data_IF_973393541679
#
_entry.id   IF_973393541679
#
_cell.length_a   1.000
_cell.length_b   1.000
_cell.length_c   1.000
_cell.angle_alpha   90.00
_cell.angle_beta   90.00
_cell.angle_gamma   90.00
#
_symmetry.space_group_name_H-M   'P 1'
#
loop_
_entity.id
_entity.type
_entity.pdbx_description
1 polymer ?
#
# COMPACT_ATOMS: atom_id res chain seq x y z
N UNK A 1 -12.75 -25.08 -28.79
CA UNK A 1 -12.70 -23.24 -27.99
C UNK A 1 -13.32 -23.94 -26.49
N UNK A 2 -12.52 -23.41 -25.78
CA UNK A 2 -12.50 -23.43 -24.38
C UNK A 2 -13.06 -22.25 -23.76
N UNK A 3 -13.97 -21.51 -24.20
CA UNK A 3 -14.85 -20.60 -23.12
C UNK A 3 -13.86 -20.33 -21.49
N UNK A 4 -13.33 -19.21 -21.35
CA UNK A 4 -13.09 -18.66 -19.91
C UNK A 4 -14.20 -18.04 -19.76
N UNK A 5 -15.05 -18.55 -18.44
CA UNK A 5 -16.09 -17.94 -17.81
C UNK A 5 -15.62 -17.30 -16.91
N UNK A 6 -15.50 -15.49 -16.73
CA UNK A 6 -15.41 -14.96 -16.14
C UNK A 6 -16.13 -15.06 -14.99
N UNK A 7 -16.45 -15.09 -13.48
CA UNK A 7 -17.35 -15.79 -12.70
C UNK A 7 -17.05 -13.94 -11.52
N UNK A 8 -17.49 -13.13 -11.58
CA UNK A 8 -17.12 -12.11 -10.99
C UNK A 8 -17.77 -12.10 -9.79
N UNK A 9 -17.01 -13.58 -8.78
CA UNK A 9 -16.88 -14.04 -7.17
C UNK A 9 -15.79 -12.99 -6.82
N UNK A 10 -16.22 -11.90 -5.63
CA UNK A 10 -15.29 -11.09 -5.03
C UNK A 10 -14.00 -11.47 -5.03
N UNK A 11 -13.20 -10.74 -6.04
CA UNK A 11 -11.67 -11.02 -6.12
C UNK A 11 -11.33 -10.54 -4.72
N UNK A 12 -10.72 -11.89 -4.16
CA UNK A 12 -9.92 -11.94 -2.63
C UNK A 12 -8.01 -11.87 -3.07
N UNK A 13 -8.01 -10.09 -3.06
CA UNK A 13 -6.48 -9.90 -3.32
C UNK A 13 -6.14 -10.60 -2.35
N UNK A 14 -5.81 -11.04 -1.11
CA UNK A 14 -4.89 -11.71 0.18
C UNK A 14 -4.90 -13.01 -0.84
N UNK A 15 -5.94 -13.60 -1.68
CA UNK A 15 -5.30 -15.25 -2.08
C UNK A 15 -4.65 -15.01 -3.39
N UNK A 16 -4.94 -13.89 -3.85
CA UNK A 16 -4.55 -13.84 -5.12
C UNK A 16 -2.72 -13.54 -4.73
N UNK A 17 -3.17 -12.62 -4.00
CA UNK A 17 -0.91 -11.82 -3.31
C UNK A 17 -0.38 -13.56 -3.01
N UNK A 18 -1.50 -14.21 -1.92
CA UNK A 18 -0.63 -15.43 -1.60
C UNK A 18 -0.19 -16.01 -2.38
N UNK A 19 -1.20 -16.79 -3.75
CA UNK A 19 -0.38 -17.47 -4.69
C UNK A 19 0.45 -17.01 -5.44
N UNK A 20 0.36 -15.69 -5.64
CA UNK A 20 1.71 -15.14 -6.41
C UNK A 20 3.02 -15.57 -5.53
N UNK A 21 3.12 -15.25 -4.28
CA UNK A 21 4.01 -15.54 -3.42
C UNK A 21 4.17 -16.68 -3.56
N UNK A 22 3.08 -17.45 -3.28
CA UNK A 22 3.90 -18.80 -3.31
C UNK A 22 4.25 -19.51 -4.89
N UNK A 23 4.18 -19.06 -5.93
CA UNK A 23 4.49 -19.52 -6.84
C UNK A 23 5.75 -18.79 -7.25
N UNK A 24 6.32 -17.43 -7.31
CA UNK A 24 7.38 -16.85 -7.02
C UNK A 24 8.38 -17.85 -6.01
N UNK A 25 7.78 -18.18 -4.85
CA UNK A 25 8.78 -19.31 -3.86
C UNK A 25 9.19 -20.48 -4.65
N UNK A 26 8.45 -21.44 -5.24
CA UNK A 26 8.41 -22.00 -5.96
C UNK A 26 9.38 -21.99 -7.53
N UNK A 27 9.16 -21.38 -8.19
CA UNK A 27 10.36 -21.12 -9.26
C UNK A 27 11.40 -20.78 -8.68
N UNK A 28 11.69 -20.34 -7.22
CA UNK A 28 12.85 -19.86 -6.65
C UNK A 28 13.70 -21.07 -6.56
N UNK A 29 12.94 -22.11 -5.65
CA UNK A 29 13.65 -23.44 -5.54
C UNK A 29 13.82 -24.11 -6.22
N UNK A 30 13.33 -24.15 -7.37
CA UNK A 30 13.83 -24.76 -8.66
C UNK A 30 14.90 -24.31 -9.59
N UNK A 31 15.52 -23.12 -9.27
CA UNK A 31 16.75 -22.59 -9.93
C UNK A 31 16.45 -21.78 -11.10
N UNK A 32 15.38 -21.72 -11.52
CA UNK A 32 14.72 -21.47 -12.77
C UNK A 32 15.27 -19.69 -12.60
N UNK A 33 15.27 -18.64 -12.17
CA UNK A 33 15.76 -17.23 -11.35
C UNK A 33 17.45 -17.11 -11.85
N UNK A 34 17.46 -16.13 -12.68
CA UNK A 34 19.43 -15.80 -12.04
C UNK A 34 19.43 -15.25 -11.11
N UNK A 35 20.39 -14.86 -10.83
CA UNK A 35 20.58 -14.03 -9.60
C UNK A 35 19.84 -12.78 -9.80
N UNK A 36 20.66 -12.08 -11.14
CA UNK A 36 19.86 -10.28 -11.38
C UNK A 36 18.53 -10.79 -11.58
N UNK A 37 17.57 -11.87 -12.00
CA UNK A 37 16.33 -11.94 -11.27
C UNK A 37 15.52 -11.76 -10.31
N UNK A 38 16.62 -12.70 -9.43
CA UNK A 38 16.07 -12.57 -7.98
C UNK A 38 16.17 -11.33 -7.37
N UNK A 39 17.53 -10.26 -7.62
CA UNK A 39 17.15 -8.61 -7.11
C UNK A 39 16.06 -8.08 -7.62
N UNK A 40 15.70 -8.40 -8.88
CA UNK A 40 14.38 -7.36 -9.17
C UNK A 40 13.42 -7.80 -8.82
N UNK A 41 12.77 -9.53 -8.30
CA UNK A 41 11.53 -9.44 -7.49
C UNK A 41 12.21 -9.51 -5.92
N UNK A 42 12.95 -9.55 -5.76
CA UNK A 42 13.21 -9.89 -3.96
C UNK A 42 12.69 -8.32 -3.35
N UNK A 43 13.39 -7.27 -4.16
CA UNK A 43 13.68 -5.89 -3.93
C UNK A 43 11.85 -5.05 -3.65
N UNK A 44 10.89 -5.59 -4.67
CA UNK A 44 10.18 -4.95 -4.51
C UNK A 44 9.10 -5.61 -3.54
N UNK A 45 9.31 -7.02 -2.98
CA UNK A 45 8.42 -7.75 -1.96
C UNK A 45 8.75 -7.34 -0.65
N UNK A 46 10.26 -7.38 -0.69
CA UNK A 46 10.47 -6.81 1.00
C UNK A 46 9.94 -5.26 0.93
N UNK A 47 10.04 -4.40 -0.33
CA UNK A 47 9.33 -3.06 0.11
C UNK A 47 8.35 -3.13 0.45
N UNK A 48 7.29 -3.89 -0.28
CA UNK A 48 6.00 -4.32 -0.06
C UNK A 48 5.25 -4.81 1.07
N UNK A 49 6.20 -5.67 1.91
CA UNK A 49 6.10 -6.26 3.30
C UNK A 49 6.30 -5.45 3.80
N UNK A 50 7.67 -4.39 4.32
CA UNK A 50 7.62 -3.17 5.01
C UNK A 50 6.69 -2.40 4.97
N UNK A 51 6.49 -1.88 3.82
CA UNK A 51 4.96 -0.66 3.37
C UNK A 51 3.95 -1.34 4.57
N UNK A 52 3.39 -2.85 4.43
CA UNK A 52 2.34 -3.07 4.82
C UNK A 52 2.31 -3.15 6.53
N UNK A 53 4.01 -3.58 6.86
CA UNK A 53 4.21 -3.68 8.43
C UNK A 53 3.88 -2.03 8.98
N UNK A 54 4.36 -1.20 7.96
CA UNK A 54 3.89 0.23 8.40
C UNK A 54 2.85 0.88 8.70
N UNK A 55 2.28 0.39 7.30
CA UNK A 55 0.83 1.33 7.93
C UNK A 55 -0.19 0.39 8.74
N UNK A 56 0.61 -1.43 8.95
CA UNK A 56 -0.02 -1.86 10.30
C UNK A 56 -0.08 -0.84 11.88
N UNK A 57 1.16 -0.32 11.77
CA UNK A 57 1.91 0.47 12.90
C UNK A 57 1.39 1.60 12.87
N UNK A 58 1.21 2.27 11.90
CA UNK A 58 0.70 4.06 11.78
C UNK A 58 -1.04 3.70 12.44
N UNK A 59 -1.55 2.60 11.88
CA UNK A 59 -3.26 2.13 11.97
C UNK A 59 -3.22 2.26 13.57
N UNK A 60 -2.48 0.98 14.39
CA UNK A 60 -2.05 0.82 15.67
C UNK A 60 -2.30 2.32 16.57
N UNK A 61 -1.01 2.85 16.20
CA UNK A 61 -0.98 4.77 16.76
C UNK A 61 -2.18 5.56 16.10
N UNK A 62 -2.69 5.41 15.56
CA UNK A 62 -3.88 6.17 14.92
C UNK A 62 -4.82 5.77 16.04
N UNK A 63 -5.32 4.74 16.33
CA UNK A 63 -6.21 3.87 17.14
C UNK A 63 -6.06 4.32 18.58
N UNK A 64 -4.81 4.29 19.10
CA UNK A 64 -4.39 4.71 20.13
C UNK A 64 -4.70 6.24 20.52
N UNK A 65 -4.11 7.51 19.46
CA UNK A 65 -4.54 8.53 19.35
C UNK A 65 -6.02 8.99 19.87
N UNK A 66 -6.81 8.12 18.80
CA UNK A 66 -8.31 8.13 19.17
C UNK A 66 -9.07 7.64 20.35
N UNK A 67 -8.53 6.80 21.14
CA UNK A 67 -8.45 6.29 22.39
C UNK A 67 -8.43 6.92 23.43
N UNK A 68 -7.01 7.71 23.39
CA UNK A 68 -6.47 8.33 24.32
C UNK A 68 -6.50 9.83 24.25
N UNK A 69 -7.37 10.24 23.64
CA UNK A 69 -7.41 12.10 23.42
C UNK A 69 -8.08 12.15 24.85
N UNK A 70 -8.98 12.07 25.15
CA UNK A 70 -9.31 12.14 26.22
C UNK A 70 -8.80 11.89 27.67
N UNK A 71 -8.13 12.26 28.06
CA UNK A 71 -6.61 11.97 29.60
C UNK A 71 -7.54 12.29 30.70
N UNK A 72 -8.84 12.65 31.20
CA UNK A 72 -9.24 12.72 31.75
C UNK A 72 -9.38 11.73 33.01
N UNK A 73 -8.56 12.10 33.96
CA UNK A 73 -8.27 11.30 35.24
C UNK A 73 -9.73 11.43 36.37
N UNK A 74 -10.37 10.44 36.30
CA UNK A 74 -11.16 10.26 37.57
C UNK A 74 -10.33 9.65 38.75
N UNK A 75 -10.24 10.72 39.58
CA UNK A 75 -9.36 10.41 40.95
C UNK A 75 -10.46 9.74 42.06
N UNK A 76 -10.41 8.63 42.73
CA UNK A 76 -11.34 8.33 43.47
C UNK A 76 -10.69 8.57 44.93
N UNK A 77 -11.16 9.61 46.04
CA UNK A 77 -10.61 9.38 47.37
C UNK A 77 -11.24 8.54 48.33
N UNK A 78 -10.37 7.59 48.68
CA UNK A 78 -10.60 6.45 49.27
C UNK A 78 -9.61 6.10 50.89
N UNK A 79 -9.94 5.77 51.89
CA UNK A 79 -9.23 5.65 53.25
C UNK A 79 -9.67 4.81 53.85
N UNK A 80 -8.98 3.09 54.11
CA UNK A 80 -8.81 2.34 54.79
C UNK A 80 -8.69 2.23 56.23
N UNK A 81 -8.55 3.56 56.62
CA UNK A 81 -8.65 3.57 58.29
C UNK A 81 -9.19 4.12 59.08
N UNK A 82 -9.85 3.12 60.13
CA UNK A 82 -11.14 3.15 61.45
C UNK A 82 -11.11 4.30 61.86
N UNK A 83 -10.26 4.88 62.63
CA UNK A 83 -10.44 6.07 63.31
C UNK A 83 -10.44 7.42 62.72
N UNK A 84 -8.78 7.55 62.11
CA UNK A 84 -8.55 8.94 61.45
C UNK A 84 -8.51 9.07 59.99
N UNK A 85 -9.85 7.71 59.43
CA UNK A 85 -9.82 7.72 57.96
C UNK A 85 -11.12 9.00 57.53
N UNK A 86 -11.64 9.36 58.46
CA UNK A 86 -12.61 10.72 57.96
C UNK A 86 -11.63 11.97 57.98
N UNK A 87 -11.29 11.97 58.90
CA UNK A 87 -9.95 13.29 59.06
C UNK A 87 -9.09 13.55 57.86
N UNK A 88 -8.33 12.56 57.15
CA UNK A 88 -7.68 11.78 56.24
C UNK A 88 -8.03 12.51 55.12
N UNK A 89 -9.70 12.01 54.69
CA UNK A 89 -10.39 12.05 53.67
C UNK A 89 -10.64 13.54 53.45
N UNK A 90 -10.96 14.11 54.90
CA UNK A 90 -11.56 15.23 54.40
C UNK A 90 -10.45 16.64 53.54
N UNK A 91 -9.21 16.01 54.76
CA UNK A 91 -7.13 16.99 54.31
C UNK A 91 -7.70 16.44 53.11
N UNK A 92 -7.54 15.14 52.50
CA UNK A 92 -7.25 14.65 50.67
C UNK A 92 -8.22 15.39 50.07
N UNK A 93 -9.59 15.60 50.29
CA UNK A 93 -10.95 16.37 49.68
C UNK A 93 -10.44 17.67 49.24
N UNK A 94 -9.71 18.39 50.49
CA UNK A 94 -9.54 19.71 50.57
C UNK A 94 -8.18 20.17 49.36
N UNK A 95 -7.61 19.24 49.74
CA UNK A 95 -6.34 19.14 49.05
C UNK A 95 -6.39 19.47 47.31
N UNK A 96 -7.42 18.08 47.08
CA UNK A 96 -7.83 17.91 45.87
C UNK A 96 -8.40 18.97 45.26
N UNK A 97 -9.72 19.25 45.61
CA UNK A 97 -10.46 21.16 45.36
C UNK A 97 -9.56 21.79 44.74
N UNK A 98 -8.37 22.05 45.68
CA UNK A 98 -7.45 23.16 45.37
C UNK A 98 -6.83 23.18 44.65
N UNK A 99 -6.09 21.42 43.93
CA UNK A 99 -5.41 21.42 43.12
C UNK A 99 -6.21 21.55 41.51
N UNK A 100 -7.14 20.52 41.76
CA UNK A 100 -8.52 20.57 40.69
C UNK A 100 -8.58 22.04 39.93
N UNK A 101 -8.76 22.58 40.92
CA UNK A 101 -9.39 24.16 40.30
C UNK A 101 -7.66 25.07 39.33
N UNK A 102 -6.78 24.54 39.36
CA UNK A 102 -5.70 25.11 39.01
C UNK A 102 -5.22 23.81 37.84
N UNK A 103 -5.36 22.61 37.81
CA UNK A 103 -4.91 21.82 37.12
C UNK A 103 -6.38 21.34 35.99
N UNK A 104 -7.61 21.46 36.23
CA UNK A 104 -8.32 21.67 35.61
C UNK A 104 -8.40 22.16 33.57
N UNK A 105 -7.71 23.61 34.40
CA UNK A 105 -8.08 24.35 33.33
C UNK A 105 -6.85 24.19 32.00
N UNK A 106 -5.71 23.46 32.70
CA UNK A 106 -4.66 22.70 32.46
C UNK A 106 -4.85 21.59 30.90
N UNK A 107 -5.36 20.38 31.76
CA UNK A 107 -6.06 19.39 31.27
C UNK A 107 -6.95 19.82 30.94
N UNK A 108 -7.97 20.82 30.56
CA UNK A 108 -9.35 20.85 29.57
C UNK A 108 -8.67 21.12 28.01
N UNK A 109 -7.37 21.89 28.56
CA UNK A 109 -7.37 22.85 27.14
C UNK A 109 -5.91 22.15 26.35
N UNK A 110 -5.92 21.08 27.40
CA UNK A 110 -4.56 19.89 26.88
C UNK A 110 -5.69 18.47 25.90
N UNK A 111 -7.00 18.28 26.63
CA UNK A 111 -7.93 17.37 25.42
C UNK A 111 -8.20 17.85 24.69
N UNK A 112 -8.79 19.40 24.34
CA UNK A 112 -9.36 20.08 23.11
C UNK A 112 -8.48 20.25 22.55
N UNK A 113 -6.93 20.10 22.53
CA UNK A 113 -5.95 20.51 22.03
C UNK A 113 -5.65 19.02 21.08
N UNK A 114 -5.36 18.06 22.08
CA UNK A 114 -5.48 16.57 21.82
C UNK A 114 -6.98 16.07 20.61
N UNK A 115 -8.07 16.47 20.94
CA UNK A 115 -9.18 16.24 20.49
C UNK A 115 -9.41 16.71 18.82
N UNK A 116 -8.17 18.24 18.80
CA UNK A 116 -8.27 18.93 17.52
C UNK A 116 -7.04 17.84 16.62
N UNK A 117 -6.16 17.86 17.30
CA UNK A 117 -5.00 16.76 16.43
C UNK A 117 -5.69 15.79 15.74
N UNK A 118 -6.48 14.78 16.45
CA UNK A 118 -7.10 13.94 16.42
C UNK A 118 -7.92 14.08 15.40
N UNK A 119 -8.79 14.99 14.98
CA UNK A 119 -9.94 15.38 13.89
C UNK A 119 -8.95 15.72 13.21
N UNK A 120 -7.79 16.45 13.32
CA UNK A 120 -7.19 17.18 12.04
C UNK A 120 -6.03 15.69 11.23
N UNK A 121 -5.46 14.96 11.73
CA UNK A 121 -5.23 13.60 11.74
C UNK A 121 -6.19 13.04 11.00
N UNK A 122 -7.08 12.44 11.41
CA UNK A 122 -8.56 11.50 10.77
C UNK A 122 -8.95 12.31 9.45
N UNK A 123 -8.81 13.55 9.76
CA UNK A 123 -9.03 14.86 8.32
C UNK A 123 -8.25 14.41 7.18
N UNK A 124 -7.07 14.40 7.18
CA UNK A 124 -5.81 14.24 6.31
C UNK A 124 -5.77 12.82 5.95
N UNK A 125 -5.89 12.02 6.47
CA UNK A 125 -5.96 10.51 6.23
C UNK A 125 -6.44 10.35 4.41
N UNK A 126 -7.98 10.68 4.05
CA UNK A 126 -8.48 10.19 3.41
C UNK A 126 -8.30 11.48 2.07
N UNK A 127 -7.57 12.43 2.26
CA UNK A 127 -7.12 13.31 1.35
C UNK A 127 -5.43 12.69 0.67
N UNK A 128 -4.81 12.45 1.53
CA UNK A 128 -3.28 11.91 1.58
C UNK A 128 -3.82 10.14 -0.04
N UNK A 129 -5.06 9.62 0.77
CA UNK A 129 -5.51 8.47 0.17
C UNK A 129 -5.81 9.02 -1.42
N UNK A 130 -6.51 9.86 -1.31
CA UNK A 130 -6.96 10.50 -2.54
C UNK A 130 -6.35 11.04 -3.60
N UNK A 131 -5.40 11.73 -3.23
CA UNK A 131 -4.31 11.88 -3.74
C UNK A 131 -2.96 11.23 -4.25
N UNK A 132 -3.15 9.52 -3.58
CA UNK A 132 -2.33 8.59 -4.14
C UNK A 132 -3.24 8.00 -4.85
N UNK A 133 -4.47 7.78 -5.23
CA UNK A 133 -5.28 7.12 -5.91
C UNK A 133 -4.99 8.10 -7.43
N UNK A 134 -5.36 9.66 -7.06
CA UNK A 134 -4.76 10.42 -8.54
C UNK A 134 -3.63 9.92 -9.03
N UNK A 135 -2.51 9.75 -8.19
CA UNK A 135 -1.15 9.69 -8.74
C UNK A 135 -1.07 8.43 -9.57
N UNK A 136 -1.73 7.39 -8.69
CA UNK A 136 -1.59 6.10 -9.21
C UNK A 136 -2.16 5.32 -10.71
N UNK A 137 -3.47 6.29 -10.73
CA UNK A 137 -4.80 6.69 -11.59
C UNK A 137 -3.78 7.25 -13.01
N UNK A 138 -3.03 8.40 -13.00
CA UNK A 138 -2.23 9.33 -13.38
C UNK A 138 -1.20 8.47 -14.25
N UNK A 139 -0.49 7.50 -13.51
CA UNK A 139 1.02 6.99 -13.93
C UNK A 139 0.52 5.85 -14.73
N UNK A 140 -0.76 5.39 -14.12
CA UNK A 140 -1.01 3.86 -14.92
C UNK A 140 -1.65 4.62 -16.55
N UNK A 141 -2.41 5.58 -16.68
CA UNK A 141 -3.12 6.01 -18.08
C UNK A 141 -1.51 6.56 -18.79
N UNK A 142 -0.31 6.98 -18.14
CA UNK A 142 0.36 7.08 -19.22
C UNK A 142 1.29 6.17 -19.39
N UNK A 143 1.36 5.09 -18.46
CA UNK A 143 1.93 3.45 -19.04
C UNK A 143 1.17 3.33 -19.90
N UNK A 144 -0.31 3.00 -20.00
CA UNK A 144 -1.48 2.06 -20.94
C UNK A 144 -1.06 2.78 -21.97
N UNK A 145 -0.69 4.27 -22.14
CA UNK A 145 -0.68 5.06 -23.43
C UNK A 145 1.02 4.67 -24.25
N UNK A 146 1.83 4.90 -23.47
CA UNK A 146 3.31 4.41 -23.55
C UNK A 146 3.69 3.25 -24.29
N UNK A 147 2.61 1.85 -23.06
CA UNK A 147 3.28 0.54 -24.14
C UNK A 147 2.35 0.64 -25.54
N UNK A 148 1.18 1.47 -25.56
CA UNK A 148 0.31 1.57 -26.58
C UNK A 148 1.03 1.42 -27.78
N UNK A 149 1.96 2.50 -27.90
CA UNK A 149 2.72 3.91 -28.61
C UNK A 149 3.42 2.72 -28.86
N UNK A 150 4.27 1.86 -28.03
CA UNK A 150 6.06 1.05 -28.42
C UNK A 150 5.22 -0.47 -29.14
N UNK A 151 3.82 -0.66 -28.53
CA UNK A 151 3.51 -2.17 -29.56
C UNK A 151 3.15 -1.67 -30.86
N UNK A 152 2.42 -0.78 -31.05
CA UNK A 152 1.98 -0.21 -32.42
C UNK A 152 3.00 -0.23 -33.07
N UNK A 153 4.07 0.75 -32.43
CA UNK A 153 5.42 0.92 -33.30
C UNK A 153 6.31 -0.70 -33.43
N UNK A 154 6.53 -1.06 -32.75
CA UNK A 154 6.86 -2.56 -32.98
C UNK A 154 6.56 -3.50 -33.76
N UNK A 155 4.73 -3.04 -33.75
CA UNK A 155 4.22 -4.50 -34.89
C UNK A 155 4.33 -3.50 -36.32
N UNK A 156 4.74 -2.40 -36.15
CA UNK A 156 4.95 -1.94 -37.78
C UNK A 156 6.56 -2.12 -38.48
N UNK A 157 7.05 -1.80 -37.16
CA UNK A 157 8.57 -2.32 -37.99
C UNK A 157 9.21 -3.70 -38.08
N UNK A 158 8.16 -4.78 -37.62
CA UNK A 158 7.97 -5.89 -37.52
C UNK A 158 7.46 -6.34 -39.01
N UNK A 159 6.18 -5.74 -39.42
CA UNK A 159 6.07 -6.05 -40.48
C UNK A 159 6.64 -5.15 -41.54
N UNK A 160 6.42 -4.54 -42.14
CA UNK A 160 8.00 -3.21 -42.46
C UNK A 160 9.31 -4.54 -42.69
N UNK A 161 9.81 -5.05 -41.85
CA UNK A 161 10.98 -6.08 -42.22
C UNK A 161 10.64 -7.49 -42.68
N UNK A 162 9.47 -7.78 -42.32
CA UNK A 162 8.77 -8.85 -43.07
C UNK A 162 8.70 -8.68 -44.76
N UNK A 163 8.01 -7.56 -44.43
CA UNK A 163 7.75 -7.22 -46.34
C UNK A 163 9.08 -7.28 -47.01
N UNK A 164 10.56 -6.24 -46.31
CA UNK A 164 11.61 -6.69 -47.13
C UNK A 164 12.11 -7.91 -46.96
N UNK A 165 11.93 -8.85 -46.05
CA UNK A 165 12.93 -9.90 -46.48
C UNK A 165 12.03 -10.77 -47.20
N UNK A 166 10.87 -10.69 -47.26
CA UNK A 166 10.04 -11.34 -48.30
C UNK A 166 10.25 -11.09 -49.69
N UNK A 167 10.51 -9.95 -50.08
CA UNK A 167 10.50 -8.98 -50.98
C UNK A 167 12.27 -9.49 -51.46
N UNK A 168 13.10 -9.66 -51.11
CA UNK A 168 14.28 -9.97 -51.16
C UNK A 168 14.43 -11.87 -51.45
N UNK A 169 13.77 -12.32 -50.24
CA UNK A 169 13.48 -13.68 -50.69
C UNK A 169 13.22 -14.22 -52.03
N UNK A 170 11.69 -13.59 -52.39
CA UNK A 170 10.91 -13.96 -53.73
C UNK A 170 12.01 -13.41 -54.83
N UNK A 171 12.97 -12.50 -55.01
CA UNK A 171 14.15 -11.76 -56.04
C UNK A 171 15.16 -12.88 -55.86
N UNK A 172 15.64 -13.09 -55.10
CA UNK A 172 16.54 -14.44 -55.08
C UNK A 172 16.14 -15.62 -55.97
N UNK A 173 14.61 -16.46 -54.97
CA UNK A 173 13.97 -17.39 -55.90
C UNK A 173 14.24 -17.15 -57.08
N UNK A 174 13.20 -15.88 -58.20
CA UNK A 174 13.02 -15.77 -59.24
C UNK A 174 14.26 -15.68 -60.43
N UNK A 175 15.84 -15.20 -59.59
CA UNK A 175 17.03 -15.09 -60.19
C UNK A 175 17.48 -16.81 -60.46
N UNK A 176 17.24 -17.56 -59.16
CA UNK A 176 17.81 -19.04 -59.39
C UNK A 176 16.56 -19.77 -59.98
N UNK A 177 15.44 -19.52 -60.28
CA UNK A 177 14.82 -20.27 -61.01
C UNK A 177 14.81 -19.91 -62.34
N UNK A 178 15.01 -18.84 -62.36
CA UNK A 178 15.41 -18.21 -64.10
C UNK A 178 17.20 -18.74 -64.04
N UNK A 179 18.17 -19.33 -63.94
CA UNK A 179 19.46 -19.75 -64.09
C UNK A 179 19.00 -20.89 -64.40
N UNK A 180 18.61 -21.67 -63.63
CA UNK A 180 18.10 -23.24 -64.43
C UNK A 180 17.64 -23.28 -65.29
N UNK A 181 16.61 -22.75 -65.91
CA UNK A 181 15.92 -22.96 -66.77
C UNK A 181 16.38 -22.70 -67.99
N UNK A 182 18.05 -21.93 -67.69
CA UNK A 182 19.02 -21.29 -69.06
C UNK A 182 19.78 -22.54 -69.45
N UNK A 183 20.16 -23.62 -68.36
CA UNK A 183 20.75 -24.58 -68.29
C UNK A 183 20.21 -25.89 -69.12
#
# INVERSE_FOLDING_TARGET
>A
MNTIEIRDEEIDVEEIMCKIRETIKKRRESGEYTEEMRDLIDEPIQRAETEESNMDYLQQELNYLNSGWNTHAEYSISSHRPIIGRFLIKGRRLVHGEVRRYVDAIVGKQIEFNAHLVRLINGLIPGIDAKNRQVRTAISGEIDDKVGLVKTGISREINDKVSQVKTEISGEIDDKVSQVKTE
#
